data_IF_615789742926
#
_entry.id   IF_615789742926
#
_cell.length_a   1.000
_cell.length_b   1.000
_cell.length_c   1.000
_cell.angle_alpha   90.00
_cell.angle_beta   90.00
_cell.angle_gamma   90.00
#
_symmetry.space_group_name_H-M   'P 1'
#
loop_
_entity.id
_entity.type
_entity.pdbx_description
1 polymer ?
#
# COMPACT_ATOMS: atom_id res chain seq x y z
N UNK A 1 23.79 12.89 23.93
CA UNK A 1 24.98 12.12 23.61
C UNK A 1 24.19 11.81 22.03
N UNK A 2 25.39 12.53 20.59
CA UNK A 2 24.67 11.96 19.45
C UNK A 2 25.02 10.58 19.60
N UNK A 3 23.35 10.09 18.58
CA UNK A 3 23.22 8.64 18.20
C UNK A 3 24.12 8.44 17.56
N UNK A 4 24.67 6.81 17.28
CA UNK A 4 25.80 6.46 15.99
C UNK A 4 25.25 6.68 14.70
N UNK A 5 25.36 6.86 13.82
CA UNK A 5 24.97 6.68 12.35
C UNK A 5 25.59 5.38 11.98
N UNK A 6 23.97 5.02 11.42
CA UNK A 6 24.20 3.87 11.02
C UNK A 6 24.03 3.94 9.66
N UNK A 7 23.26 4.37 8.73
CA UNK A 7 23.29 4.74 7.33
C UNK A 7 23.06 5.93 7.24
N UNK A 8 23.89 6.18 5.78
CA UNK A 8 24.04 7.71 5.19
C UNK A 8 24.19 7.78 3.75
N UNK A 9 23.33 8.17 3.16
CA UNK A 9 23.04 8.22 1.34
C UNK A 9 23.37 9.52 1.53
N UNK A 10 24.71 9.67 0.13
CA UNK A 10 25.30 10.83 -0.36
C UNK A 10 24.83 10.93 -1.88
N UNK A 11 24.41 12.14 -2.66
CA UNK A 11 23.46 12.61 -3.43
C UNK A 11 23.34 11.31 -4.12
N UNK A 12 22.49 10.93 -3.91
CA UNK A 12 21.82 9.81 -4.32
C UNK A 12 20.61 10.28 -5.73
N UNK A 13 21.12 9.54 -7.07
CA UNK A 13 20.08 10.08 -7.93
C UNK A 13 19.79 8.73 -8.67
N UNK A 14 18.49 8.59 -8.98
CA UNK A 14 17.78 7.67 -10.01
C UNK A 14 16.71 8.35 -10.94
N UNK A 15 16.92 7.71 -12.16
CA UNK A 15 15.99 8.19 -13.27
C UNK A 15 15.11 7.26 -13.86
N UNK A 16 14.18 7.70 -14.25
CA UNK A 16 13.34 6.49 -15.08
C UNK A 16 12.64 7.31 -16.69
N UNK A 17 13.82 6.22 -17.64
CA UNK A 17 13.42 7.47 -19.07
C UNK A 17 13.88 8.68 -18.28
N UNK A 18 12.74 10.00 -19.15
CA UNK A 18 12.99 11.32 -18.51
C UNK A 18 12.42 11.80 -17.43
N UNK A 19 12.20 10.78 -16.48
CA UNK A 19 11.85 11.31 -14.97
C UNK A 19 12.71 11.08 -13.89
N UNK A 20 13.13 12.01 -13.72
CA UNK A 20 14.23 11.84 -12.44
C UNK A 20 13.76 11.34 -11.23
N UNK A 21 13.52 10.45 -10.54
CA UNK A 21 12.92 10.19 -8.98
C UNK A 21 13.83 10.53 -8.04
N UNK A 22 15.06 10.49 -7.84
CA UNK A 22 15.73 11.09 -6.97
C UNK A 22 16.97 12.17 -7.68
N UNK A 23 16.95 13.04 -7.08
CA UNK A 23 18.05 14.29 -7.28
C UNK A 23 18.83 14.63 -6.13
N UNK A 24 19.93 14.18 -6.34
CA UNK A 24 21.36 14.46 -4.90
C UNK A 24 20.96 14.81 -3.58
N UNK A 25 20.25 13.09 -3.64
CA UNK A 25 18.91 12.95 -2.03
C UNK A 25 20.40 12.50 -1.20
N UNK A 26 20.30 13.35 -0.10
CA UNK A 26 21.24 13.14 1.09
C UNK A 26 20.66 13.10 2.36
N UNK A 27 20.75 11.70 3.13
CA UNK A 27 19.78 10.91 4.01
C UNK A 27 20.98 10.18 5.55
N UNK A 28 20.69 10.53 6.55
CA UNK A 28 21.08 10.21 7.86
C UNK A 28 20.26 9.70 8.58
N UNK A 29 20.80 8.06 9.10
CA UNK A 29 19.65 7.40 9.75
C UNK A 29 20.71 7.01 10.75
N UNK A 30 20.52 7.30 12.21
CA UNK A 30 21.07 6.81 12.99
C UNK A 30 20.08 5.53 14.05
N UNK A 31 20.90 4.85 14.72
CA UNK A 31 20.75 3.92 15.69
C UNK A 31 19.75 4.53 16.92
N UNK A 32 18.62 3.16 16.83
CA UNK A 32 17.24 3.97 17.37
C UNK A 32 16.54 5.00 17.29
N UNK A 33 16.60 5.69 16.06
CA UNK A 33 15.75 6.29 15.38
C UNK A 33 14.94 5.77 14.28
N UNK A 34 13.29 6.29 14.43
CA UNK A 34 12.73 5.89 14.04
C UNK A 34 12.14 7.52 12.97
N UNK A 35 12.69 7.46 11.58
CA UNK A 35 12.95 7.98 10.73
C UNK A 35 11.88 8.13 9.96
N UNK A 36 10.90 9.38 9.76
CA UNK A 36 9.75 9.29 8.70
C UNK A 36 9.73 9.65 7.56
N UNK A 37 9.59 9.11 6.46
CA UNK A 37 9.89 9.95 5.03
C UNK A 37 8.34 10.10 4.61
N UNK A 38 8.24 11.24 4.41
CA UNK A 38 6.95 12.06 3.66
C UNK A 38 7.18 12.61 2.47
N UNK A 39 5.80 12.90 1.63
CA UNK A 39 5.93 13.48 0.25
C UNK A 39 4.64 13.07 -0.49
N UNK A 40 4.50 13.63 -1.43
CA UNK A 40 3.23 13.45 -2.64
C UNK A 40 3.60 12.26 -3.27
N UNK A 41 2.55 11.15 -4.03
CA UNK A 41 3.09 10.35 -4.61
C UNK A 41 4.02 10.68 -5.51
N UNK A 42 4.81 9.79 -6.02
CA UNK A 42 5.84 10.03 -7.07
C UNK A 42 7.08 10.59 -6.64
N UNK A 43 7.13 11.61 -5.60
CA UNK A 43 8.28 12.44 -5.19
C UNK A 43 9.07 11.71 -4.55
N UNK A 44 9.36 9.99 -4.98
CA UNK A 44 10.49 9.35 -4.70
C UNK A 44 11.02 8.25 -3.44
N UNK A 45 9.91 8.39 -2.29
CA UNK A 45 9.97 7.77 -1.30
C UNK A 45 10.33 6.19 -1.26
N UNK A 46 9.31 5.41 -1.96
CA UNK A 46 9.63 4.09 -2.43
C UNK A 46 10.97 3.82 -2.93
N UNK A 47 11.41 5.04 -4.09
CA UNK A 47 12.61 4.69 -4.98
C UNK A 47 13.44 4.87 -4.05
N UNK A 48 13.76 5.62 -3.08
CA UNK A 48 14.63 5.58 -2.08
C UNK A 48 14.89 4.55 -1.09
N UNK A 49 13.68 4.22 -0.50
CA UNK A 49 14.03 2.83 0.29
C UNK A 49 14.23 1.56 -0.95
N UNK A 50 13.66 1.47 -2.03
CA UNK A 50 14.38 0.10 -2.81
C UNK A 50 15.53 0.37 -3.13
N UNK A 51 16.50 1.87 -3.28
CA UNK A 51 17.54 1.41 -3.13
C UNK A 51 18.49 0.60 -2.21
N UNK A 52 17.64 1.64 -0.93
CA UNK A 52 18.34 0.73 0.79
C UNK A 52 18.42 -0.08 0.53
N UNK A 53 17.47 -0.92 0.13
CA UNK A 53 16.87 -2.00 0.26
C UNK A 53 17.20 -3.10 -0.75
N UNK A 54 17.95 -2.61 -1.70
CA UNK A 54 18.57 -3.66 -2.70
C UNK A 54 17.42 -3.76 -3.98
N UNK A 55 16.70 -3.36 -3.78
CA UNK A 55 15.72 -3.90 -4.66
C UNK A 55 15.57 -2.94 -6.34
N UNK A 56 16.47 -2.32 -6.57
CA UNK A 56 16.48 -1.11 -7.03
C UNK A 56 18.35 -0.48 -7.07
N UNK A 57 18.83 -0.45 -8.43
CA UNK A 57 20.62 0.07 -8.69
C UNK A 57 20.29 1.95 -8.58
N UNK A 58 21.00 2.06 -7.46
CA UNK A 58 21.24 3.86 -8.48
C UNK A 58 21.76 4.02 -9.36
N UNK A 59 21.69 5.45 -9.84
CA UNK A 59 22.74 5.80 -10.73
C UNK A 59 23.66 6.18 -10.72
N UNK A 60 23.94 6.71 -9.51
CA UNK A 60 25.04 8.05 -8.76
C UNK A 60 25.03 7.89 -7.30
N UNK A 61 25.79 8.38 -6.73
CA UNK A 61 26.12 8.52 -5.59
C UNK A 61 26.66 7.53 -4.62
N UNK A 62 26.58 7.65 -3.14
CA UNK A 62 27.04 6.48 -2.57
C UNK A 62 26.03 6.22 -1.33
N UNK A 63 25.95 5.11 -0.67
CA UNK A 63 25.63 4.66 0.09
C UNK A 63 26.70 3.91 0.86
N UNK A 64 26.59 4.04 2.63
CA UNK A 64 27.72 3.93 3.61
C UNK A 64 26.46 3.32 4.83
N UNK A 65 26.54 1.80 4.76
CA UNK A 65 26.54 1.37 6.26
C UNK A 65 27.11 1.10 7.51
N UNK A 66 27.00 1.71 8.28
CA UNK A 66 28.23 1.91 9.51
C UNK A 66 29.37 2.35 9.26
N UNK A 67 29.58 3.39 8.47
CA UNK A 67 30.62 3.91 7.59
C UNK A 67 31.76 3.38 6.71
N UNK A 68 31.05 1.74 6.21
CA UNK A 68 31.52 1.46 5.17
C UNK A 68 30.79 1.14 3.87
N UNK A 69 31.32 1.34 2.81
CA UNK A 69 30.72 1.39 1.12
C UNK A 69 29.38 0.38 1.30
N UNK A 70 28.27 0.37 0.92
CA UNK A 70 27.16 0.14 0.85
C UNK A 70 26.54 0.05 -0.28
N UNK A 71 26.69 -1.50 -1.00
CA UNK A 71 26.04 -1.44 -2.63
C UNK A 71 25.43 -2.86 -2.22
N UNK A 72 24.36 -2.83 -2.20
CA UNK A 72 23.34 -4.24 -2.21
C UNK A 72 22.68 -4.54 -3.63
N UNK A 73 22.98 -5.84 -3.81
CA UNK A 73 23.13 -6.25 -5.16
C UNK A 73 21.43 -7.12 -5.33
N UNK A 74 20.43 -7.30 -4.05
CA UNK A 74 19.53 -7.79 -4.04
C UNK A 74 18.93 -7.49 -2.97
N UNK A 75 17.82 -7.95 -2.59
CA UNK A 75 17.01 -7.90 -1.31
C UNK A 75 17.66 -8.86 -0.43
N UNK A 76 17.92 -9.45 -0.50
CA UNK A 76 18.37 -10.94 -0.04
C UNK A 76 20.03 -10.68 0.52
N UNK A 77 20.69 -9.67 -0.58
CA UNK A 77 21.96 -9.09 -0.21
C UNK A 77 21.93 -7.70 1.37
N UNK A 78 20.79 -7.38 0.78
CA UNK A 78 20.53 -6.34 1.93
C UNK A 78 20.18 -6.89 3.05
N UNK A 79 19.68 -7.43 3.07
CA UNK A 79 19.28 -8.46 4.24
C UNK A 79 20.26 -9.21 5.20
N UNK A 80 21.03 -9.42 4.42
CA UNK A 80 22.68 -10.20 4.89
C UNK A 80 23.00 -9.34 5.81
N UNK A 81 23.33 -7.95 5.01
CA UNK A 81 23.77 -6.59 5.90
C UNK A 81 22.97 -5.97 6.81
N UNK A 82 21.73 -6.94 6.97
CA UNK A 82 21.04 -6.08 8.24
C UNK A 82 19.94 -5.10 8.00
N UNK A 83 19.44 -4.69 6.53
CA UNK A 83 18.56 -3.68 5.97
C UNK A 83 18.09 -4.71 5.53
N UNK A 84 16.23 -4.74 6.05
CA UNK A 84 14.53 -5.14 5.56
C UNK A 84 14.21 -4.88 5.03
N UNK A 85 13.02 -4.62 4.17
CA UNK A 85 12.16 -3.72 3.95
C UNK A 85 10.36 -4.67 4.00
N UNK A 86 9.48 -4.15 4.52
CA UNK A 86 8.39 -4.67 4.24
C UNK A 86 7.67 -3.46 2.92
N UNK A 87 6.86 -4.03 1.95
CA UNK A 87 7.01 -3.67 0.64
C UNK A 87 5.40 -2.99 0.79
N UNK A 88 4.54 -2.12 -0.38
CA UNK A 88 3.35 -1.43 -0.03
C UNK A 88 2.32 -2.42 -0.43
N UNK A 89 2.68 -3.28 -1.84
CA UNK A 89 1.85 -4.50 -1.82
C UNK A 89 2.78 -5.84 -1.60
N UNK A 90 1.18 -6.88 -1.45
CA UNK A 90 1.48 -8.15 -0.65
C UNK A 90 2.68 -8.85 -1.87
N UNK A 91 3.79 -9.22 -1.53
CA UNK A 91 4.84 -10.09 -2.37
C UNK A 91 4.53 -11.53 -1.82
N UNK A 92 3.31 -12.47 -2.00
CA UNK A 92 3.16 -13.56 -1.46
C UNK A 92 3.63 -14.54 -2.80
N UNK A 93 4.09 -16.00 -2.70
CA UNK A 93 3.92 -16.95 -3.65
C UNK A 93 2.78 -17.56 -2.92
N UNK A 94 1.70 -17.13 -4.01
CA UNK A 94 0.32 -17.59 -3.46
C UNK A 94 0.30 -19.53 -3.41
N UNK A 95 0.85 -20.10 -4.32
CA UNK A 95 1.12 -21.37 -4.40
C UNK A 95 2.07 -22.31 -3.50
N UNK A 96 2.86 -22.04 -2.54
CA UNK A 96 3.28 -21.87 -1.34
C UNK A 96 3.01 -21.70 -0.11
N UNK A 97 3.75 -22.88 0.64
CA UNK A 97 2.99 -22.51 2.61
C UNK A 97 3.40 -21.34 3.04
N UNK A 98 2.75 -20.85 3.89
CA UNK A 98 3.57 -19.83 4.94
C UNK A 98 5.23 -19.88 5.10
N UNK A 99 6.20 -20.88 5.50
CA UNK A 99 6.76 -20.77 5.93
C UNK A 99 7.82 -21.00 4.46
N UNK A 100 7.70 -22.06 3.22
CA UNK A 100 8.68 -21.35 2.08
C UNK A 100 8.51 -19.98 1.83
N UNK A 101 7.00 -19.01 1.92
CA UNK A 101 6.66 -17.86 1.84
C UNK A 101 7.92 -17.04 2.97
N UNK A 102 7.65 -17.05 4.06
CA UNK A 102 8.80 -16.66 5.33
C UNK A 102 10.57 -16.66 4.51
N UNK A 103 10.86 -17.88 4.42
CA UNK A 103 12.68 -18.62 4.13
C UNK A 103 12.46 -18.41 2.48
N UNK A 104 11.44 -17.31 1.85
CA UNK A 104 12.03 -17.46 0.40
C UNK A 104 13.44 -16.98 0.05
N UNK A 105 14.29 -17.64 -0.72
CA UNK A 105 15.26 -17.19 -0.81
C UNK A 105 16.64 -17.65 0.41
N UNK A 106 16.48 -18.34 0.93
CA UNK A 106 17.16 -18.34 2.16
C UNK A 106 16.73 -19.81 2.42
N UNK A 107 15.92 -21.06 1.95
CA UNK A 107 15.78 -22.10 1.82
C UNK A 107 17.16 -23.26 2.26
N UNK A 108 17.96 -22.65 1.52
CA UNK A 108 19.65 -23.27 1.55
C UNK A 108 20.17 -23.90 2.81
N UNK A 109 19.79 -22.65 3.85
CA UNK A 109 20.28 -22.56 5.37
C UNK A 109 19.73 -23.90 5.87
N UNK A 110 18.62 -24.59 5.19
CA UNK A 110 17.86 -25.83 6.16
C UNK A 110 18.33 -26.66 5.77
N UNK A 111 19.48 -26.94 4.55
CA UNK A 111 19.91 -28.01 3.54
C UNK A 111 20.65 -29.38 4.63
N UNK A 112 19.97 -30.12 5.13
CA UNK A 112 20.96 -31.57 5.79
C UNK A 112 21.19 -33.06 4.41
N UNK A 113 22.27 -33.17 4.12
CA UNK A 113 22.44 -34.21 3.58
C UNK A 113 22.14 -34.23 1.80
N UNK A 114 21.80 -32.57 1.48
CA UNK A 114 21.06 -32.80 0.47
C UNK A 114 20.02 -32.34 -0.34
N UNK A 115 19.19 -32.83 1.30
CA UNK A 115 17.59 -32.71 1.20
C UNK A 115 16.89 -31.59 2.67
N UNK A 116 15.84 -31.09 1.41
CA UNK A 116 15.63 -29.82 3.00
C UNK A 116 15.17 -30.44 4.11
N UNK A 117 15.38 -29.82 5.76
CA UNK A 117 15.06 -30.24 6.85
C UNK A 117 13.67 -29.68 6.57
N UNK A 118 12.17 -29.93 6.49
CA UNK A 118 10.91 -29.57 6.24
C UNK A 118 10.53 -29.07 7.82
N UNK A 119 11.12 -30.33 8.76
CA UNK A 119 10.64 -29.95 10.26
C UNK A 119 11.49 -28.79 10.87
N UNK A 120 12.76 -28.76 10.48
CA UNK A 120 13.44 -27.51 11.36
C UNK A 120 12.72 -26.10 10.55
N UNK A 121 12.13 -25.92 9.16
CA UNK A 121 12.07 -25.37 8.43
C UNK A 121 10.41 -24.71 9.34
N UNK A 122 9.25 -25.47 9.40
CA UNK A 122 8.28 -25.47 10.33
C UNK A 122 8.38 -24.59 11.13
N UNK A 123 9.16 -25.24 12.41
CA UNK A 123 8.99 -25.35 13.70
C UNK A 123 9.93 -23.64 13.51
N UNK A 124 10.91 -23.46 12.34
CA UNK A 124 11.64 -22.12 13.22
C UNK A 124 10.39 -20.87 12.55
N UNK A 125 9.76 -20.70 11.80
CA UNK A 125 8.62 -20.09 11.13
C UNK A 125 7.28 -19.79 12.08
N UNK A 126 7.23 -21.33 12.65
CA UNK A 126 5.98 -21.12 13.95
C UNK A 126 6.59 -20.16 15.03
N UNK A 127 7.82 -20.42 15.39
CA UNK A 127 8.48 -19.64 16.12
C UNK A 127 8.34 -18.09 15.79
N UNK A 128 9.00 -17.68 14.50
CA UNK A 128 9.10 -16.15 14.26
C UNK A 128 7.54 -15.80 14.14
N UNK A 129 6.63 -16.46 14.00
CA UNK A 129 5.35 -16.03 14.13
C UNK A 129 4.88 -15.78 15.32
N UNK A 130 5.37 -16.34 16.37
CA UNK A 130 5.16 -16.47 17.95
C UNK A 130 5.32 -15.07 18.42
N UNK A 131 6.88 -15.08 17.52
CA UNK A 131 7.86 -14.06 18.84
C UNK A 131 7.10 -12.60 18.02
N UNK A 132 6.13 -12.61 16.78
CA UNK A 132 5.98 -11.56 16.23
C UNK A 132 4.37 -11.43 16.82
N UNK A 133 3.58 -12.40 17.64
CA UNK A 133 2.70 -12.18 17.73
C UNK A 133 1.17 -12.61 17.70
N UNK A 134 1.58 -13.39 16.51
CA UNK A 134 0.87 -14.43 15.71
C UNK A 134 0.89 -16.18 15.64
N UNK A 135 0.41 -16.15 16.66
CA UNK A 135 0.77 -17.62 17.17
C UNK A 135 -0.08 -19.07 16.21
N UNK A 136 -1.59 -18.21 15.91
CA UNK A 136 -2.46 -18.72 15.18
C UNK A 136 -2.04 -18.70 13.69
N UNK A 137 -0.93 -18.14 13.00
CA UNK A 137 -0.80 -18.42 11.92
C UNK A 137 0.42 -19.42 11.77
N UNK A 138 0.42 -20.87 11.25
CA UNK A 138 1.35 -21.56 11.03
C UNK A 138 1.99 -22.06 9.85
N UNK A 139 3.45 -22.48 10.17
CA UNK A 139 4.63 -22.67 9.11
C UNK A 139 4.04 -23.12 7.70
N UNK A 140 2.72 -24.51 8.23
CA UNK A 140 2.11 -25.39 7.20
C UNK A 140 1.21 -25.01 6.43
N UNK A 141 0.10 -23.54 7.00
CA UNK A 141 -0.75 -23.34 6.29
C UNK A 141 -0.24 -23.04 5.17
N UNK A 142 -1.29 -23.14 4.00
CA UNK A 142 -1.18 -22.68 2.95
C UNK A 142 -1.61 -21.06 2.58
N UNK A 143 -0.61 -19.94 1.51
CA UNK A 143 -0.87 -18.58 1.99
C UNK A 143 -2.41 -18.53 1.17
N UNK A 144 -2.49 -19.42 -0.21
CA UNK A 144 -3.96 -18.62 -0.50
C UNK A 144 -5.37 -19.06 0.59
N UNK A 145 -4.99 -19.60 1.72
CA UNK A 145 -6.31 -19.70 2.73
C UNK A 145 -6.21 -18.54 3.27
N UNK A 146 -4.96 -17.80 3.46
CA UNK A 146 -4.74 -16.39 4.48
C UNK A 146 -5.69 -15.46 3.59
N UNK A 147 -6.46 -14.54 4.24
CA UNK A 147 -7.11 -13.38 3.93
C UNK A 147 -5.25 -12.20 3.84
N UNK A 148 -5.95 -11.20 3.56
CA UNK A 148 -4.70 -10.10 2.59
C UNK A 148 -3.89 -9.32 4.11
N UNK A 149 -4.85 -9.22 5.47
CA UNK A 149 -3.97 -8.82 6.15
C UNK A 149 -3.01 -10.05 6.91
N UNK A 150 -3.54 -11.06 7.16
CA UNK A 150 -2.71 -12.11 7.72
C UNK A 150 -1.54 -12.97 6.44
N UNK A 151 -1.39 -12.45 5.04
CA UNK A 151 -0.46 -12.26 4.22
C UNK A 151 0.76 -11.70 4.35
N UNK A 152 0.02 -10.39 4.60
CA UNK A 152 1.13 -9.26 5.32
C UNK A 152 1.83 -9.55 6.32
N UNK A 153 1.22 -10.07 7.42
CA UNK A 153 1.92 -10.26 8.42
C UNK A 153 2.98 -12.03 7.98
N UNK A 154 2.54 -12.33 7.05
CA UNK A 154 3.80 -13.30 6.60
C UNK A 154 5.05 -12.52 5.86
N UNK A 155 4.62 -11.64 5.59
CA UNK A 155 5.61 -10.55 5.01
C UNK A 155 6.37 -9.90 6.22
N UNK A 156 5.97 -9.81 6.44
CA UNK A 156 6.67 -9.22 7.93
C UNK A 156 7.81 -10.01 9.00
N UNK A 157 7.22 -11.45 9.10
CA UNK A 157 7.73 -12.31 9.42
C UNK A 157 9.36 -12.50 8.21
N UNK A 158 8.79 -13.14 7.33
CA UNK A 158 10.09 -12.27 6.37
C UNK A 158 10.80 -11.65 6.83
N UNK A 159 10.37 -10.47 6.95
CA UNK A 159 11.76 -9.13 6.91
C UNK A 159 12.07 -9.26 8.60
N UNK A 160 11.79 -10.06 9.55
CA UNK A 160 11.78 -10.31 10.41
C UNK A 160 13.33 -11.29 10.61
N UNK A 161 13.07 -12.05 9.57
CA UNK A 161 14.04 -13.64 10.06
C UNK A 161 15.32 -12.85 9.69
N UNK A 162 16.08 -11.83 9.34
CA UNK A 162 16.97 -12.04 9.31
C UNK A 162 17.74 -10.67 10.53
N UNK A 163 16.74 -10.24 11.68
CA UNK A 163 16.65 -9.59 12.57
C UNK A 163 17.14 -8.73 12.76
N UNK A 164 16.78 -7.49 11.18
CA UNK A 164 16.93 -6.29 10.70
C UNK A 164 17.78 -5.36 12.05
N UNK A 165 18.63 -4.72 11.40
CA UNK A 165 18.97 -3.24 12.02
C UNK A 165 18.82 -2.33 11.83
N UNK A 166 18.22 -1.89 10.32
CA UNK A 166 17.40 -1.48 9.64
C UNK A 166 16.21 -2.05 9.19
N UNK A 167 14.82 -1.44 9.50
CA UNK A 167 13.53 -1.98 9.11
C UNK A 167 12.92 -0.51 7.99
N UNK A 168 12.79 -1.21 7.05
CA UNK A 168 11.69 -0.30 5.91
C UNK A 168 11.04 -0.75 6.01
N UNK A 169 9.52 0.23 6.67
CA UNK A 169 8.00 -0.15 6.32
C UNK A 169 7.86 0.77 5.51
N UNK A 170 7.18 0.82 4.19
CA UNK A 170 6.42 1.57 2.86
C UNK A 170 5.22 1.48 2.95
N UNK A 171 4.07 2.46 3.35
CA UNK A 171 2.74 2.47 3.40
C UNK A 171 1.87 1.19 3.86
N UNK A 172 2.62 0.51 4.55
CA UNK A 172 2.02 -1.18 5.02
C UNK A 172 0.80 -0.85 5.93
N UNK A 173 0.70 0.08 7.26
CA UNK A 173 -0.33 0.67 7.82
C UNK A 173 -2.00 0.97 7.32
N UNK A 174 -1.15 1.75 6.02
CA UNK A 174 -2.92 1.83 5.27
C UNK A 174 -3.50 0.81 4.75
N UNK A 175 -3.08 -0.27 4.27
CA UNK A 175 -3.63 -1.68 4.06
C UNK A 175 -4.05 -2.66 5.15
N UNK A 176 -3.83 -2.34 6.42
CA UNK A 176 -3.65 -3.33 7.69
C UNK A 176 -5.12 -2.64 8.54
N UNK A 177 -6.18 -3.61 9.21
CA UNK A 177 -7.21 -3.76 9.68
C UNK A 177 -6.35 -2.57 11.49
N UNK A 178 -6.99 -2.35 12.40
CA UNK A 178 -6.31 -2.48 13.87
C UNK A 178 -5.55 -3.44 14.19
N UNK A 179 -5.59 -4.29 14.22
CA UNK A 179 -4.73 -5.84 14.87
C UNK A 179 -3.57 -5.81 13.64
N UNK A 180 -3.23 -5.75 12.78
CA UNK A 180 -2.23 -5.55 11.89
C UNK A 180 -1.92 -4.10 11.88
N UNK A 181 -2.18 -3.04 12.20
CA UNK A 181 -1.66 -1.54 13.16
C UNK A 181 -0.92 -1.40 13.67
N UNK A 182 -1.50 -2.18 15.16
CA UNK A 182 -1.24 -2.86 16.69
C UNK A 182 0.15 -3.16 15.99
N UNK A 183 0.28 -4.39 15.60
CA UNK A 183 1.79 -5.49 15.40
C UNK A 183 2.63 -4.58 14.79
N UNK A 184 2.54 -3.69 13.98
CA UNK A 184 3.56 -2.98 12.84
C UNK A 184 4.27 -1.90 14.20
N UNK A 185 3.29 -1.35 15.28
CA UNK A 185 3.58 -0.43 16.13
C UNK A 185 4.45 -1.21 16.98
N UNK A 186 3.81 -2.42 17.33
CA UNK A 186 4.39 -2.62 18.52
C UNK A 186 5.98 -3.29 18.16
N UNK A 187 6.47 -4.10 16.55
CA UNK A 187 7.64 -3.92 15.98
C UNK A 187 8.39 -2.89 15.96
N UNK A 188 7.61 -1.57 15.46
CA UNK A 188 8.54 -0.13 15.83
C UNK A 188 9.47 0.11 17.00
N UNK A 189 8.60 0.23 17.56
CA UNK A 189 8.37 0.19 19.33
C UNK A 189 9.85 -0.67 19.69
N UNK A 190 9.89 -1.98 19.50
CA UNK A 190 10.68 -2.90 19.40
C UNK A 190 12.08 -2.87 19.13
N UNK A 191 12.04 -2.16 17.72
CA UNK A 191 13.28 -1.87 16.89
C UNK A 191 13.92 -0.73 17.64
N UNK A 192 13.07 0.32 18.17
CA UNK A 192 13.85 1.33 18.60
C UNK A 192 14.37 1.31 20.55
N UNK A 193 13.66 0.18 21.19
CA UNK A 193 14.00 -0.27 22.40
C UNK A 193 15.61 -0.98 22.20
N UNK A 194 15.72 -2.08 21.00
CA UNK A 194 16.90 -2.91 20.85
C UNK A 194 17.84 -1.72 20.06
N UNK A 195 17.57 -0.37 20.34
CA UNK A 195 18.26 0.51 19.60
C UNK A 195 18.81 0.30 18.17
N UNK A 196 17.72 -0.40 17.31
CA UNK A 196 17.55 -0.42 15.81
C UNK A 196 16.86 0.53 15.24
N UNK A 197 17.33 0.76 13.87
CA UNK A 197 16.31 1.79 13.22
C UNK A 197 15.35 1.83 12.06
N UNK A 198 14.58 2.60 12.18
CA UNK A 198 13.20 2.25 11.23
C UNK A 198 13.07 3.40 10.20
N UNK A 199 13.00 3.05 9.09
CA UNK A 199 12.24 4.41 8.38
C UNK A 199 11.02 3.89 7.44
N UNK A 200 9.91 5.01 8.11
CA UNK A 200 9.07 4.77 7.97
C UNK A 200 7.89 5.28 6.82
N UNK A 201 7.48 5.11 6.07
CA UNK A 201 6.62 5.76 5.16
C UNK A 201 5.09 5.55 5.59
N UNK A 202 4.55 6.57 5.54
CA UNK A 202 2.56 6.46 5.98
C UNK A 202 1.99 7.96 5.12
N UNK A 203 0.76 7.77 4.57
CA UNK A 203 0.48 8.99 4.52
C UNK A 203 -0.42 9.71 5.47
N UNK A 204 -0.71 8.87 6.75
CA UNK A 204 -1.10 9.62 7.67
C UNK A 204 0.28 10.42 8.61
N UNK A 205 -0.08 11.70 8.75
CA UNK A 205 0.68 12.80 9.51
C UNK A 205 0.18 12.64 10.91
N UNK A 206 -0.62 11.99 11.65
CA UNK A 206 -1.36 11.65 12.51
C UNK A 206 -0.18 10.63 13.07
N UNK A 207 -0.11 9.33 12.25
CA UNK A 207 0.43 8.20 12.73
C UNK A 207 2.14 8.58 12.79
N UNK A 208 2.81 9.35 12.29
CA UNK A 208 4.27 9.68 11.71
C UNK A 208 4.51 10.79 13.17
N UNK A 209 3.58 11.85 13.09
CA UNK A 209 3.68 12.85 14.36
C UNK A 209 4.00 12.03 15.65
N UNK A 210 2.89 10.55 16.13
CA UNK A 210 3.09 10.13 17.07
C UNK A 210 4.41 9.23 16.78
N UNK A 211 5.03 8.70 16.36
CA UNK A 211 5.69 7.78 16.15
C UNK A 211 6.71 8.16 15.87
N UNK A 212 7.59 8.94 14.72
CA UNK A 212 8.82 9.42 14.54
C UNK A 212 9.57 10.60 15.53
N UNK A 213 11.03 10.11 15.43
CA UNK A 213 11.95 10.78 15.69
C UNK A 213 12.07 12.43 15.01
N UNK A 214 12.41 11.91 14.16
CA UNK A 214 12.80 12.63 12.43
C UNK A 214 11.96 12.74 11.88
N UNK A 215 11.59 13.44 10.86
CA UNK A 215 10.74 13.63 9.34
C UNK A 215 11.44 14.13 8.34
N UNK A 216 11.67 13.24 7.21
CA UNK A 216 12.34 13.70 6.01
C UNK A 216 11.42 13.80 4.93
N UNK A 217 11.32 15.28 4.11
CA UNK A 217 10.39 15.72 3.43
C UNK A 217 10.97 15.55 1.85
N UNK A 218 10.51 14.82 1.20
CA UNK A 218 10.75 14.66 -0.04
C UNK A 218 9.75 15.14 -0.93
N UNK A 219 9.87 15.75 -2.03
CA UNK A 219 9.51 16.54 -3.25
C UNK A 219 10.00 17.16 -4.81
N UNK A 220 9.52 16.10 -5.53
CA UNK A 220 9.88 16.69 -6.74
C UNK A 220 11.26 15.60 -6.98
N UNK A 221 12.00 14.63 -6.09
CA UNK A 221 13.07 13.83 -6.06
C UNK A 221 14.36 14.91 -5.00
N UNK A 222 13.57 15.46 -4.81
CA UNK A 222 14.57 16.91 -3.34
C UNK A 222 14.27 16.38 -2.28
N UNK A 223 15.42 15.81 -1.31
CA UNK A 223 15.06 16.81 -0.16
C UNK A 223 15.34 18.03 0.68
N UNK A 224 13.57 18.17 0.90
CA UNK A 224 13.39 19.92 1.08
C UNK A 224 13.45 20.33 1.99
N UNK A 225 13.34 19.40 3.52
CA UNK A 225 14.05 19.62 5.07
C UNK A 225 13.77 18.33 5.85
N UNK A 226 14.54 18.20 6.76
CA UNK A 226 14.40 17.38 7.58
C UNK A 226 13.96 17.95 9.15
N UNK A 227 13.11 17.46 9.48
CA UNK A 227 12.30 17.99 10.77
C UNK A 227 12.26 17.27 11.95
N UNK A 228 13.37 17.56 13.22
CA UNK A 228 13.54 17.06 14.75
C UNK A 228 11.93 17.10 15.00
N UNK A 229 11.81 16.47 15.99
CA UNK A 229 10.19 15.74 17.16
C UNK A 229 10.07 17.47 17.38
N UNK A 230 10.96 18.00 18.12
CA UNK A 230 10.71 19.74 18.29
C UNK A 230 10.14 20.82 17.45
N UNK A 231 10.32 20.32 15.93
CA UNK A 231 10.27 21.02 15.33
C UNK A 231 8.79 20.60 13.80
N UNK A 232 8.24 19.36 14.61
CA UNK A 232 7.04 18.72 13.67
C UNK A 232 5.89 19.33 13.84
N UNK A 233 5.36 19.68 13.00
CA UNK A 233 3.58 19.69 13.07
C UNK A 233 3.12 19.47 11.53
N UNK A 234 1.88 19.19 11.87
CA UNK A 234 0.95 19.11 10.61
C UNK A 234 1.18 19.46 9.48
N UNK A 235 0.99 20.95 9.90
CA UNK A 235 0.46 22.56 9.21
C UNK A 235 2.07 22.66 8.26
N UNK A 236 3.05 22.52 8.87
CA UNK A 236 4.25 22.50 8.80
C UNK A 236 4.65 21.63 7.53
N UNK A 237 4.49 20.05 7.80
CA UNK A 237 4.64 19.03 7.11
C UNK A 237 3.89 19.09 5.99
N UNK A 238 2.82 19.41 5.75
CA UNK A 238 1.72 19.62 4.52
C UNK A 238 2.23 20.78 3.63
N UNK A 239 2.70 21.91 4.33
CA UNK A 239 3.38 23.19 3.59
C UNK A 239 4.37 22.76 2.82
N UNK A 240 5.74 21.79 3.28
CA UNK A 240 6.59 21.40 2.33
C UNK A 240 6.44 20.66 1.84
N UNK A 241 5.28 19.52 1.81
CA UNK A 241 5.16 18.49 1.10
C UNK A 241 4.64 18.82 -0.29
N UNK A 242 3.47 19.83 -0.49
CA UNK A 242 2.76 21.28 -1.83
C UNK A 242 3.74 21.78 -1.89
N UNK A 243 4.46 22.39 -1.11
CA UNK A 243 5.30 23.72 -1.65
C UNK A 243 4.60 24.91 -1.85
N UNK A 244 3.69 25.17 -1.42
CA UNK A 244 3.03 26.19 -0.74
C UNK A 244 2.01 26.45 0.36
N UNK A 245 2.26 28.02 0.90
CA UNK A 245 1.49 28.02 2.22
C UNK A 245 -0.14 27.64 1.82
N UNK A 246 -0.94 26.69 2.76
CA UNK A 246 -2.27 26.41 2.79
C UNK A 246 -2.97 27.78 3.29
N UNK A 247 -3.03 28.59 2.48
CA UNK A 247 -3.82 29.95 3.08
C UNK A 247 -5.56 29.46 2.64
N UNK A 248 -6.43 29.06 4.20
CA UNK A 248 -7.69 28.40 3.41
C UNK A 248 -7.88 27.74 4.28
N UNK A 249 -9.66 27.12 4.00
CA UNK A 249 -10.02 25.75 4.10
C UNK A 249 -9.56 24.72 3.58
N UNK A 250 -9.58 23.64 3.58
CA UNK A 250 -8.50 22.36 2.94
C UNK A 250 -9.83 21.97 2.33
N UNK A 251 -11.38 22.08 2.87
CA UNK A 251 -12.38 21.69 2.29
C UNK A 251 -13.25 22.33 1.43
N UNK A 252 -13.87 22.42 0.55
CA UNK A 252 -14.75 23.18 -0.22
C UNK A 252 -15.72 23.67 -0.03
N UNK A 253 -15.01 25.17 0.70
CA UNK A 253 -16.06 26.16 1.65
C UNK A 253 -17.08 26.45 0.61
N UNK A 254 -17.06 26.37 -0.21
CA UNK A 254 -17.75 26.75 -1.64
C UNK A 254 -19.07 25.54 -1.77
N UNK A 255 -18.93 24.34 -1.50
CA UNK A 255 -19.69 23.30 -1.32
C UNK A 255 -20.78 23.25 0.01
N UNK A 256 -22.15 23.09 -0.52
CA UNK A 256 -22.91 23.97 0.69
C UNK A 256 -23.45 22.08 1.17
N UNK A 257 -23.36 20.95 0.27
CA UNK A 257 -24.06 20.03 0.10
C UNK A 257 -25.04 19.94 -0.64
N UNK A 258 -25.60 20.73 -1.13
CA UNK A 258 -26.74 20.68 -2.31
C UNK A 258 -26.55 19.95 -3.28
N UNK A 259 -27.63 19.08 -3.71
CA UNK A 259 -27.64 18.23 -4.89
C UNK A 259 -29.51 18.36 -5.59
N UNK A 260 -29.32 18.16 -6.64
CA UNK A 260 -30.84 18.47 -7.83
C UNK A 260 -31.72 17.21 -7.04
N UNK A 261 -33.11 17.42 -7.04
CA UNK A 261 -33.90 16.97 -6.76
C UNK A 261 -34.01 15.38 -7.64
N UNK A 262 -33.46 15.49 -8.97
CA UNK A 262 -33.96 14.45 -9.70
C UNK A 262 -33.00 12.97 -9.75
N UNK A 263 -33.60 11.64 -9.32
CA UNK A 263 -33.09 10.68 -8.96
C UNK A 263 -32.51 9.91 -10.11
N UNK A 264 -30.88 9.75 -9.93
CA UNK A 264 -29.97 9.04 -11.24
C UNK A 264 -30.44 7.58 -11.25
N UNK A 265 -30.21 7.21 -9.88
CA UNK A 265 -29.91 5.77 -9.39
C UNK A 265 -30.96 5.54 -8.13
N UNK A 266 -31.45 4.30 -8.03
CA UNK A 266 -31.97 3.50 -7.01
C UNK A 266 -32.09 2.30 -7.15
N UNK A 267 -31.41 1.57 -5.91
CA UNK A 267 -31.33 0.50 -5.27
C UNK A 267 -32.35 0.58 -4.17
N UNK A 268 -33.18 -0.54 -4.32
CA UNK A 268 -34.14 -0.91 -3.59
C UNK A 268 -34.34 -2.69 -2.62
N UNK A 269 -34.47 -2.59 -1.68
CA UNK A 269 -34.19 -3.92 -0.78
C UNK A 269 -32.91 -4.80 -1.23
N UNK A 270 -31.68 -4.38 -1.82
CA UNK A 270 -30.88 -4.98 -2.41
C UNK A 270 -30.20 -5.89 -1.45
N UNK A 271 -29.49 -7.44 -1.24
CA UNK A 271 -29.35 -8.26 -1.18
C UNK A 271 -27.99 -8.49 -1.41
N UNK A 272 -27.14 -8.88 -0.76
CA UNK A 272 -25.75 -9.84 -1.26
C UNK A 272 -25.70 -10.20 -0.02
N UNK A 273 -25.62 -11.39 -0.17
CA UNK A 273 -24.68 -12.45 0.71
C UNK A 273 -23.69 -12.69 0.74
N UNK A 274 -22.58 -12.93 1.56
CA UNK A 274 -22.90 -12.67 3.03
C UNK A 274 -22.59 -11.16 3.54
N UNK A 275 -22.81 -9.99 2.66
CA UNK A 275 -22.11 -8.89 2.94
C UNK A 275 -23.08 -7.69 3.83
N UNK A 276 -24.41 -7.84 2.79
CA UNK A 276 -25.70 -7.67 3.56
C UNK A 276 -26.86 -7.44 3.24
N UNK A 277 -27.66 -7.08 4.23
CA UNK A 277 -29.44 -7.50 3.46
C UNK A 277 -30.02 -6.30 3.83
N UNK A 278 -31.26 -6.06 2.31
CA UNK A 278 -31.88 -5.19 2.47
C UNK A 278 -31.63 -3.85 2.65
N UNK A 279 -30.58 -3.53 1.12
CA UNK A 279 -30.12 -2.07 1.48
C UNK A 279 -30.67 -1.20 0.71
N UNK A 280 -31.73 -0.07 0.66
CA UNK A 280 -31.86 1.11 -0.25
C UNK A 280 -30.61 2.10 -0.09
N UNK A 281 -30.40 2.24 -1.46
CA UNK A 281 -29.65 3.48 -1.75
C UNK A 281 -30.00 4.87 -2.87
N UNK A 282 -30.37 5.88 -2.79
CA UNK A 282 -30.79 6.66 -3.95
C UNK A 282 -29.72 8.06 -4.50
N UNK A 283 -29.37 8.18 -5.18
CA UNK A 283 -28.35 8.73 -6.05
C UNK A 283 -29.23 10.01 -7.05
N UNK A 284 -28.76 11.06 -6.45
CA UNK A 284 -29.64 12.09 -7.36
C UNK A 284 -28.30 12.84 -7.88
N UNK A 285 -29.07 14.15 -9.16
CA UNK A 285 -28.16 14.71 -9.93
C UNK A 285 -27.39 15.68 -9.20
N UNK A 286 -26.04 15.81 -9.55
CA UNK A 286 -25.45 16.34 -8.76
C UNK A 286 -24.33 16.20 -7.46
N UNK A 287 -24.90 15.20 -7.15
CA UNK A 287 -24.76 14.34 -5.75
C UNK A 287 -23.47 13.68 -5.63
N UNK A 288 -22.34 13.82 -4.83
CA UNK A 288 -21.62 13.20 -4.24
C UNK A 288 -21.96 12.02 -3.25
N UNK A 289 -22.66 10.91 -3.15
CA UNK A 289 -22.65 10.24 -1.85
C UNK A 289 -21.68 9.41 -1.75
N UNK A 290 -20.90 9.69 -0.28
CA UNK A 290 -20.06 8.30 0.49
C UNK A 290 -20.42 7.08 1.05
N UNK A 291 -19.83 6.20 0.62
CA UNK A 291 -20.10 4.80 1.87
C UNK A 291 -19.10 4.65 2.63
N UNK A 292 -19.34 5.10 3.84
CA UNK A 292 -18.50 4.63 4.81
C UNK A 292 -18.60 3.31 5.81
N UNK A 293 -17.51 2.26 6.32
CA UNK A 293 -17.96 1.36 7.07
C UNK A 293 -16.39 1.20 7.67
N UNK A 294 -16.66 0.34 7.86
CA UNK A 294 -15.30 -0.99 8.94
C UNK A 294 -14.98 -1.62 7.90
N UNK A 295 -13.66 -2.72 7.60
CA UNK A 295 -13.13 -3.74 6.38
C UNK A 295 -14.34 -4.28 6.54
N UNK A 296 -14.69 -5.05 5.19
CA UNK A 296 -15.37 -5.80 4.73
C UNK A 296 -17.02 -6.03 5.01
N UNK A 297 -17.28 -4.34 5.99
CA UNK A 297 -18.72 -3.83 6.05
C UNK A 297 -19.14 -4.48 4.55
N UNK A 298 -18.70 -4.44 3.19
CA UNK A 298 -19.87 -4.69 2.15
C UNK A 298 -19.70 -3.37 1.32
N UNK A 299 -19.19 -2.32 1.69
CA UNK A 299 -19.40 -1.10 0.61
C UNK A 299 -18.71 -1.64 -0.63
N UNK A 300 -17.70 -1.97 -0.44
CA UNK A 300 -17.23 -2.20 -2.39
C UNK A 300 -18.53 -3.55 -2.87
N UNK A 301 -18.68 -4.52 -2.17
CA UNK A 301 -19.92 -4.80 -3.12
C UNK A 301 -21.07 -4.42 -3.42
N UNK A 302 -21.27 -3.35 -2.63
CA UNK A 302 -22.32 -2.40 -3.18
C UNK A 302 -22.26 -2.05 -3.83
N UNK A 303 -21.16 -1.08 -4.73
CA UNK A 303 -20.36 -0.52 -5.37
C UNK A 303 -20.18 -1.25 -6.62
N UNK A 304 -20.04 -2.75 -6.57
CA UNK A 304 -20.05 -3.93 -7.62
C UNK A 304 -21.27 -3.98 -7.61
N UNK A 305 -22.24 -4.13 -7.22
CA UNK A 305 -23.70 -4.69 -7.27
C UNK A 305 -24.49 -3.44 -8.14
N UNK A 306 -24.19 -1.73 -7.92
CA UNK A 306 -24.84 -1.14 -8.12
C UNK A 306 -24.51 -0.55 -9.68
N UNK A 307 -22.71 -1.18 -9.98
CA UNK A 307 -22.79 -1.42 -11.16
C UNK A 307 -23.00 -2.30 -12.01
N UNK A 308 -23.73 -3.73 -11.21
CA UNK A 308 -23.84 -4.98 -12.03
C UNK A 308 -23.04 -5.82 -12.42
N UNK A 309 -21.97 -5.72 -11.41
CA UNK A 309 -20.64 -6.54 -11.69
C UNK A 309 -21.04 -7.90 -10.56
N UNK A 310 -22.23 -7.36 -9.39
CA UNK A 310 -22.65 -8.67 -8.60
C UNK A 310 -24.37 -8.76 -9.09
N UNK A 311 -24.84 -9.62 -8.64
CA UNK A 311 -26.30 -10.29 -8.67
C UNK A 311 -26.57 -9.63 -7.11
N UNK A 312 -27.87 -9.06 -7.34
CA UNK A 312 -28.88 -9.08 -5.98
C UNK A 312 -29.24 -10.25 -5.70
N UNK A 313 -29.45 -10.81 -4.39
CA UNK A 313 -30.48 -11.79 -4.23
C UNK A 313 -31.87 -11.38 -3.96
N UNK A 314 -32.11 -10.51 -4.24
CA UNK A 314 -33.65 -9.73 -3.69
C UNK A 314 -33.22 -8.33 -3.92
N UNK A 315 -34.56 -7.37 -4.73
CA UNK A 315 -34.30 -5.95 -4.80
C UNK A 315 -33.82 -6.07 -6.14
N UNK A 316 -34.26 -4.60 -6.63
CA UNK A 316 -33.48 -4.13 -7.91
C UNK A 316 -32.30 -2.90 -8.00
N UNK A 317 -32.16 -2.58 -9.33
CA UNK A 317 -31.39 -1.51 -9.26
C UNK A 317 -31.68 -0.89 -10.49
N UNK A 318 -32.14 0.09 -10.27
CA UNK A 318 -32.69 0.89 -11.28
C UNK A 318 -32.17 2.48 -11.92
N UNK A 319 -31.52 2.63 -12.86
CA UNK A 319 -31.02 3.76 -13.25
C UNK A 319 -32.23 4.84 -13.98
N UNK A 320 -32.18 5.90 -13.45
CA UNK A 320 -33.25 6.69 -14.31
C UNK A 320 -32.42 7.88 -15.50
N UNK A 321 -32.81 7.81 -17.04
CA UNK A 321 -32.31 8.56 -17.87
C UNK A 321 -33.12 8.53 -19.08
N UNK A 322 -33.27 9.76 -19.33
CA UNK A 322 -33.95 10.36 -20.45
C UNK A 322 -35.62 9.93 -20.30
N UNK A 323 -36.45 10.08 -19.21
CA UNK A 323 -37.32 9.80 -18.56
C UNK A 323 -37.82 8.31 -18.95
N UNK A 324 -36.87 7.26 -18.66
CA UNK A 324 -36.86 5.97 -18.85
C UNK A 324 -36.38 5.43 -17.53
N UNK A 325 -37.07 4.45 -17.26
CA UNK A 325 -36.53 3.22 -16.61
C UNK A 325 -35.49 1.97 -16.81
N UNK A 326 -34.28 2.28 -15.94
CA UNK A 326 -33.36 0.97 -16.76
C UNK A 326 -32.52 0.27 -15.63
N UNK A 327 -33.34 -0.81 -16.07
CA UNK A 327 -32.71 -2.39 -14.93
C UNK A 327 -31.30 -2.42 -14.97
N UNK A 328 -30.41 -2.07 -14.31
CA UNK A 328 -29.02 -2.15 -13.97
C UNK A 328 -28.70 -3.90 -13.62
N UNK A 329 -28.51 -4.94 -14.48
CA UNK A 329 -28.37 -6.38 -14.16
C UNK A 329 -27.26 -6.60 -14.76
N UNK A 330 -26.32 -6.16 -15.56
CA UNK A 330 -24.98 -6.47 -16.37
C UNK A 330 -24.09 -4.99 -15.88
N UNK A 331 -22.70 -5.27 -16.28
CA UNK A 331 -21.82 -4.24 -16.44
C UNK A 331 -21.90 -3.20 -17.80
N UNK A 332 -22.67 -4.68 -18.99
CA UNK A 332 -22.44 -3.81 -20.51
C UNK A 332 -23.91 -3.16 -20.34
N UNK A 333 -24.70 -3.22 -19.53
CA UNK A 333 -26.13 -2.35 -19.63
C UNK A 333 -25.52 -1.11 -18.44
N UNK A 334 -25.15 -1.01 -17.89
CA UNK A 334 -24.68 -0.06 -16.75
C UNK A 334 -23.47 1.05 -17.84
N UNK A 335 -22.55 0.24 -18.57
CA UNK A 335 -21.47 1.52 -19.82
C UNK A 335 -22.55 1.72 -20.64
N UNK A 336 -24.00 0.96 -21.42
CA UNK A 336 -24.55 1.10 -22.40
C UNK A 336 -25.08 2.80 -22.42
N UNK A 337 -25.49 2.73 -20.81
CA UNK A 337 -26.31 3.79 -20.38
C UNK A 337 -25.14 4.91 -19.57
N UNK A 338 -23.93 5.23 -19.69
CA UNK A 338 -23.12 6.27 -19.39
C UNK A 338 -23.02 6.26 -17.97
N UNK A 339 -22.85 4.84 -17.01
CA UNK A 339 -21.75 4.67 -15.97
C UNK A 339 -20.66 4.15 -15.97
N UNK A 340 -20.46 4.71 -15.21
CA UNK A 340 -18.57 3.84 -14.66
C UNK A 340 -18.31 3.31 -13.57
N UNK A 341 -17.33 2.15 -13.95
CA UNK A 341 -16.74 1.92 -12.34
C UNK A 341 -15.43 1.76 -12.50
N UNK A 342 -14.46 2.42 -11.13
CA UNK A 342 -13.18 2.29 -10.92
C UNK A 342 -13.04 1.25 -9.59
N UNK A 343 -12.57 0.20 -9.97
CA UNK A 343 -12.45 -0.83 -8.78
C UNK A 343 -11.64 -0.68 -7.83
N UNK A 344 -12.01 -1.12 -6.65
CA UNK A 344 -10.15 -1.33 -5.69
C UNK A 344 -9.07 -1.75 -5.96
N UNK A 345 -9.00 -3.05 -6.78
CA UNK A 345 -8.13 -3.88 -6.84
C UNK A 345 -8.22 -3.53 -8.59
N UNK A 346 -7.55 -2.83 -8.87
CA UNK A 346 -6.78 -2.09 -10.13
C UNK A 346 -6.45 -3.15 -11.25
N UNK A 347 -5.59 -4.12 -10.97
CA UNK A 347 -4.65 -4.83 -11.48
C UNK A 347 -5.22 -6.61 -12.09
N UNK A 348 -6.47 -6.64 -11.18
CA UNK A 348 -6.80 -7.69 -11.30
C UNK A 348 -8.51 -7.27 -12.46
N UNK A 349 -8.86 -6.00 -11.95
CA UNK A 349 -10.49 -5.72 -12.43
C UNK A 349 -9.94 -4.50 -13.44
N UNK A 350 -9.42 -3.91 -13.92
CA UNK A 350 -9.33 -2.64 -14.39
C UNK A 350 -8.64 -2.22 -15.30
N UNK A 351 -7.58 -2.99 -15.40
CA UNK A 351 -6.97 -2.60 -16.05
C UNK A 351 -6.20 -4.22 -16.92
N UNK A 352 -5.92 -4.42 -18.22
CA UNK A 352 -4.80 -5.67 -18.97
C UNK A 352 -3.52 -5.14 -19.00
N UNK A 353 -2.64 -5.58 -18.06
CA UNK A 353 -1.34 -5.55 -17.73
C UNK A 353 -0.81 -5.43 -18.95
N UNK A 354 -0.69 -6.55 -19.99
CA UNK A 354 -0.48 -6.91 -21.16
C UNK A 354 -0.69 -5.81 -22.03
N UNK A 355 -1.76 -5.08 -21.70
CA UNK A 355 -2.21 -4.03 -23.37
C UNK A 355 -1.59 -2.80 -23.09
N UNK A 356 -1.56 -2.34 -24.52
CA UNK A 356 -0.96 -0.94 -24.37
C UNK A 356 -1.44 0.20 -23.46
N UNK A 357 -1.30 1.45 -22.87
CA UNK A 357 -2.03 2.77 -22.51
C UNK A 357 -3.55 2.84 -23.43
N UNK A 358 -2.97 3.01 -24.99
CA UNK A 358 -4.19 3.02 -25.65
C UNK A 358 -5.24 1.84 -25.68
N UNK A 359 -5.08 1.33 -25.65
CA UNK A 359 -5.97 -0.47 -25.84
C UNK A 359 -6.53 -0.35 -24.44
N UNK A 360 -6.33 0.20 -23.51
CA UNK A 360 -6.72 -0.18 -21.90
C UNK A 360 -7.58 1.47 -21.60
N UNK A 361 -7.43 2.48 -22.33
CA UNK A 361 -8.12 3.83 -22.52
C UNK A 361 -9.82 3.51 -23.48
N UNK A 362 -9.38 2.80 -24.66
CA UNK A 362 -10.62 2.76 -26.00
C UNK A 362 -11.40 1.46 -25.33
N UNK A 363 -10.71 0.22 -24.58
CA UNK A 363 -11.67 -0.68 -24.36
C UNK A 363 -12.89 -0.93 -24.05
N UNK A 364 -13.64 0.41 -22.43
CA UNK A 364 -14.83 0.83 -22.47
C UNK A 364 -15.43 0.83 -23.92
N UNK A 365 -15.23 1.94 -25.01
CA UNK A 365 -15.62 2.52 -26.02
C UNK A 365 -15.55 1.81 -27.30
N UNK A 366 -15.17 0.54 -27.31
CA UNK A 366 -14.90 0.06 -28.28
C UNK A 366 -15.86 -0.30 -28.93
N UNK A 367 -17.39 -0.64 -28.69
CA UNK A 367 -18.39 -0.69 -29.30
C UNK A 367 -19.05 0.20 -30.10
N UNK A 368 -18.29 1.16 -29.25
CA UNK A 368 -18.79 2.81 -30.19
C UNK A 368 -17.84 2.56 -31.17
N UNK A 369 -16.70 2.79 -31.23
CA UNK A 369 -15.53 2.76 -32.26
C UNK A 369 -15.59 2.22 -33.37
N UNK A 370 -16.21 0.39 -33.53
CA UNK A 370 -16.29 -0.26 -34.46
C UNK A 370 -17.68 -0.46 -34.92
N UNK A 371 -17.16 -0.15 -36.21
CA UNK A 371 -17.84 -0.03 -37.60
C UNK A 371 -18.71 -1.04 -37.90
N UNK A 372 -19.74 -1.36 -38.51
CA UNK A 372 -20.61 -2.63 -39.00
C UNK A 372 -19.65 -3.33 -39.65
N UNK A 373 -18.42 -3.61 -39.52
CA UNK A 373 -17.34 -4.75 -40.13
C UNK A 373 -16.63 -4.96 -39.17
N UNK A 374 -16.79 -4.30 -37.93
CA UNK A 374 -15.44 -4.42 -37.32
C UNK A 374 -14.51 -3.69 -36.54
#
# INVERSE_FOLDING_TARGET
MERELILAAHKVCKAFGPTRALIDVDVEVRKGEIRGLIGENGSGKSTFCSIVAGALEKDSGELELHGQKYEPKSMVDAQNHGVAMIVQEAATFPRLDVASNIFAGRLEQYTKGGFLDWKSIYDEADRILADIGVPEIKGRMNIEQLNFEDRKIVEIARAMVCKPEILIIDETTTALATKGRKLIYALIERMQQENKAVLFISHDLDELMERCNTITVLRDGLIIDTLDRENMSIEKMRSLMIGRELQGDYYRPDFDGSHGEEVLLKAEHVTLRPYFKNVDVTLHRGEILGFGGLSNCGMHELGRLLFGLEKTLTGSVTLYKDGKEISISSPDTAVDNGMAYVSKDRDKESIVLQASIKNNIVMPAMRQLTGALG
#
